data_IF_559567181664
#
_entry.id   IF_559567181664
#
_cell.length_a   1.000
_cell.length_b   1.000
_cell.length_c   1.000
_cell.angle_alpha   90.00
_cell.angle_beta   90.00
_cell.angle_gamma   90.00
#
_symmetry.space_group_name_H-M   'P 1'
#
loop_
_entity.id
_entity.type
_entity.pdbx_description
1 polymer ?
#
# COMPACT_ATOMS: atom_id res chain seq x y z
N UNK A 1 15.93 39.79 16.85
CA UNK A 1 14.56 38.64 17.03
C UNK A 1 14.60 37.73 15.78
N UNK A 2 15.27 37.47 14.90
CA UNK A 2 14.95 36.23 14.02
C UNK A 2 15.72 34.98 14.45
N UNK A 3 16.36 34.71 15.22
CA UNK A 3 17.37 33.45 15.77
C UNK A 3 16.22 32.30 16.78
N UNK A 4 15.47 32.83 17.11
CA UNK A 4 14.54 32.07 17.95
C UNK A 4 13.44 31.37 17.19
N UNK A 5 12.92 31.95 15.98
CA UNK A 5 11.64 31.18 15.04
C UNK A 5 12.35 30.07 14.54
N UNK A 6 13.47 29.77 14.37
CA UNK A 6 13.95 28.71 13.50
C UNK A 6 14.06 27.58 14.75
N UNK A 7 14.41 27.74 16.61
CA UNK A 7 13.99 26.30 17.02
C UNK A 7 13.02 26.30 17.71
N UNK A 8 11.80 27.21 17.27
CA UNK A 8 10.87 26.76 17.95
C UNK A 8 9.75 25.76 16.84
N UNK A 9 10.34 26.29 15.66
CA UNK A 9 9.81 25.66 14.28
C UNK A 9 9.96 24.04 14.47
N UNK A 10 11.43 23.93 14.91
CA UNK A 10 12.13 22.51 14.89
C UNK A 10 12.14 22.01 16.06
N UNK A 11 11.38 22.68 17.26
CA UNK A 11 10.99 21.80 18.36
C UNK A 11 9.01 21.88 17.90
N UNK A 12 8.38 22.44 17.06
CA UNK A 12 7.22 22.08 17.14
C UNK A 12 6.77 20.81 15.78
N UNK A 13 8.33 20.99 15.43
CA UNK A 13 8.00 19.29 14.28
C UNK A 13 8.63 18.23 14.64
N UNK A 14 9.31 18.04 15.36
CA UNK A 14 10.13 17.28 16.17
C UNK A 14 9.18 16.77 17.46
N UNK A 15 8.10 17.55 18.01
CA UNK A 15 7.08 17.21 18.82
C UNK A 15 6.72 15.78 18.51
N UNK A 16 7.21 14.65 19.59
CA UNK A 16 6.74 13.56 19.53
C UNK A 16 5.12 13.82 20.70
N UNK A 17 4.33 13.80 19.95
CA UNK A 17 3.13 13.67 20.72
C UNK A 17 3.23 12.48 21.40
N UNK A 18 3.19 12.34 22.57
CA UNK A 18 2.89 11.54 23.58
C UNK A 18 0.79 11.35 23.35
N UNK A 19 0.79 10.46 22.27
CA UNK A 19 -0.56 9.54 21.99
C UNK A 19 -0.82 9.39 23.61
N UNK A 20 -1.16 10.24 24.86
CA UNK A 20 -2.18 10.41 25.96
C UNK A 20 -3.51 9.34 25.11
N UNK A 21 -3.11 8.21 25.99
CA UNK A 21 -4.83 7.58 25.90
C UNK A 21 -6.14 8.32 24.97
N UNK A 22 -6.36 8.25 24.24
CA UNK A 22 -7.29 8.72 23.47
C UNK A 22 -8.53 8.14 23.81
N UNK A 23 -7.98 8.07 25.69
CA UNK A 23 -9.83 7.12 26.01
C UNK A 23 -11.43 7.42 25.96
N UNK A 24 -11.15 9.08 24.91
CA UNK A 24 -12.68 8.78 23.83
C UNK A 24 -12.72 8.31 22.41
N UNK A 25 -11.75 7.70 21.75
CA UNK A 25 -11.87 6.87 21.43
C UNK A 25 -12.41 5.32 21.88
N UNK A 26 -12.42 4.70 22.82
CA UNK A 26 -12.64 3.89 23.31
C UNK A 26 -13.60 3.16 23.57
N UNK A 27 -14.96 3.79 22.67
CA UNK A 27 -16.48 3.41 23.12
C UNK A 27 -16.78 2.02 22.38
N UNK A 28 -15.99 2.22 21.18
CA UNK A 28 -16.30 0.52 20.09
C UNK A 28 -15.27 -0.49 19.97
N UNK A 29 -15.24 -0.75 21.36
CA UNK A 29 -14.23 -2.01 20.82
C UNK A 29 -14.80 -3.07 19.97
N UNK A 30 -14.12 -3.38 18.98
CA UNK A 30 -14.32 -4.46 17.97
C UNK A 30 -13.91 -5.62 18.82
N UNK A 31 -15.03 -6.98 18.47
CA UNK A 31 -14.59 -8.17 19.04
C UNK A 31 -13.28 -8.59 18.34
N UNK A 32 -12.10 -9.28 19.61
CA UNK A 32 -10.90 -9.35 19.11
C UNK A 32 -11.22 -10.78 18.50
N UNK A 33 -11.80 -11.26 17.15
CA UNK A 33 -12.14 -12.45 16.95
C UNK A 33 -10.79 -13.07 15.74
N UNK A 34 -9.98 -12.36 15.65
CA UNK A 34 -8.79 -12.38 15.06
C UNK A 34 -7.98 -13.52 15.34
N UNK A 35 -7.48 -14.97 15.20
CA UNK A 35 -6.84 -15.89 15.36
C UNK A 35 -5.69 -15.42 14.68
N UNK A 36 -4.38 -15.66 15.33
CA UNK A 36 -2.78 -16.03 14.61
C UNK A 36 -2.98 -16.40 13.14
N UNK A 37 -3.89 -17.72 13.22
CA UNK A 37 -4.10 -18.05 11.40
C UNK A 37 -5.00 -16.80 10.89
N UNK A 38 -5.79 -16.29 11.14
CA UNK A 38 -6.62 -15.31 10.54
C UNK A 38 -5.66 -14.32 10.18
N UNK A 39 -4.73 -13.83 11.08
CA UNK A 39 -3.55 -12.97 10.76
C UNK A 39 -2.76 -13.08 9.76
N UNK A 40 -2.15 -13.96 9.78
CA UNK A 40 -1.33 -14.91 8.99
C UNK A 40 -1.69 -14.99 7.20
N UNK A 41 -3.29 -15.18 7.48
CA UNK A 41 -3.88 -15.54 6.06
C UNK A 41 -3.94 -14.35 5.34
N UNK A 42 -4.23 -12.99 6.52
CA UNK A 42 -4.34 -11.88 5.93
C UNK A 42 -3.49 -10.95 4.92
N UNK A 43 -2.61 -11.52 5.96
CA UNK A 43 -0.85 -10.98 5.44
C UNK A 43 -0.43 -11.35 4.43
N UNK A 44 -0.32 -12.65 4.39
CA UNK A 44 -0.31 -13.42 3.07
C UNK A 44 -1.19 -12.88 2.00
N UNK A 45 -2.43 -12.70 2.16
CA UNK A 45 -3.09 -12.27 0.73
C UNK A 45 -3.36 -10.84 0.46
N UNK A 46 -2.75 -10.33 1.41
CA UNK A 46 -1.74 -8.96 1.30
C UNK A 46 -0.85 -8.26 0.38
N UNK A 47 0.14 -9.83 0.85
CA UNK A 47 1.08 -9.45 -0.04
C UNK A 47 0.87 -10.25 -1.52
N UNK A 48 0.32 -11.42 -1.79
CA UNK A 48 0.38 -12.60 -2.91
C UNK A 48 -1.12 -11.43 -3.77
N UNK A 49 -0.62 -10.45 -4.57
CA UNK A 49 -1.43 -9.98 -5.51
C UNK A 49 -0.88 -10.00 -6.46
N UNK A 50 -1.93 -9.52 -7.82
CA UNK A 50 -1.72 -9.96 -9.69
C UNK A 50 -0.51 -9.60 -9.88
N UNK A 51 0.13 -8.53 -8.89
CA UNK A 51 1.76 -8.37 -9.63
C UNK A 51 2.53 -9.36 -9.64
N UNK A 52 2.85 -10.13 -8.71
CA UNK A 52 3.81 -11.18 -8.41
C UNK A 52 3.90 -12.41 -9.58
N UNK A 53 2.58 -12.21 -9.90
CA UNK A 53 2.67 -13.44 -10.99
C UNK A 53 2.72 -12.85 -12.32
N UNK A 54 2.38 -11.41 -12.88
CA UNK A 54 2.59 -10.27 -14.25
C UNK A 54 4.58 -10.13 -13.79
N UNK A 55 4.82 -9.40 -12.92
CA UNK A 55 5.88 -9.24 -12.83
C UNK A 55 7.19 -9.64 -12.64
N UNK A 56 7.29 -11.25 -12.11
CA UNK A 56 8.01 -12.65 -11.77
C UNK A 56 8.04 -12.36 -13.22
N UNK A 57 7.02 -12.59 -14.23
CA UNK A 57 7.43 -13.36 -15.57
C UNK A 57 8.10 -12.31 -16.68
N UNK A 58 7.69 -10.70 -16.26
CA UNK A 58 8.38 -10.22 -17.23
C UNK A 58 9.72 -10.16 -16.26
N UNK A 59 10.43 -9.98 -15.51
CA UNK A 59 11.20 -9.91 -14.92
C UNK A 59 12.34 -11.36 -15.49
N UNK A 60 11.65 -11.71 -15.50
CA UNK A 60 12.08 -13.47 -15.79
C UNK A 60 12.92 -13.58 -17.24
N UNK A 61 12.19 -12.95 -18.07
CA UNK A 61 11.90 -12.63 -19.71
C UNK A 61 12.80 -12.01 -19.93
N UNK A 62 13.20 -10.55 -19.74
CA UNK A 62 13.50 -9.61 -20.11
C UNK A 62 14.72 -9.10 -18.74
N UNK A 63 14.98 -9.63 -17.99
CA UNK A 63 16.27 -8.92 -16.95
C UNK A 63 17.24 -10.07 -16.50
N UNK A 64 16.51 -11.13 -15.78
CA UNK A 64 17.23 -12.27 -14.86
C UNK A 64 17.51 -13.59 -15.49
N UNK A 65 16.56 -13.90 -16.44
CA UNK A 65 16.28 -15.11 -17.24
C UNK A 65 16.43 -16.37 -16.27
N UNK A 66 17.13 -17.34 -16.24
CA UNK A 66 16.91 -18.68 -14.82
C UNK A 66 17.41 -18.17 -14.25
N UNK A 67 18.31 -17.08 -13.88
CA UNK A 67 18.85 -16.46 -12.97
C UNK A 67 18.12 -15.56 -11.68
N UNK A 68 16.72 -15.76 -12.59
CA UNK A 68 15.46 -14.96 -11.60
C UNK A 68 15.25 -15.62 -9.97
N UNK A 69 15.80 -16.83 -9.85
CA UNK A 69 15.33 -17.38 -8.56
C UNK A 69 16.23 -17.17 -8.01
N UNK A 70 17.46 -17.19 -8.12
CA UNK A 70 18.63 -16.34 -7.17
C UNK A 70 18.17 -15.18 -7.06
N UNK A 71 17.47 -14.28 -7.56
CA UNK A 71 17.12 -12.63 -6.96
C UNK A 71 15.93 -12.85 -6.24
N UNK A 72 14.85 -13.72 -6.19
CA UNK A 72 14.07 -14.03 -5.39
C UNK A 72 14.36 -14.87 -4.12
N UNK A 73 15.53 -15.15 -3.72
CA UNK A 73 16.07 -15.68 -2.76
C UNK A 73 16.60 -14.83 -1.99
N UNK A 74 17.33 -14.14 -2.64
CA UNK A 74 18.21 -13.16 -2.13
C UNK A 74 16.91 -11.85 -1.26
N UNK A 75 15.81 -11.60 -2.25
CA UNK A 75 15.21 -10.51 -1.73
C UNK A 75 14.04 -10.88 -0.59
N UNK A 76 13.58 -12.12 -0.47
CA UNK A 76 13.20 -13.10 0.31
C UNK A 76 13.88 -12.96 1.86
N UNK A 77 15.14 -13.37 1.69
CA UNK A 77 16.58 -13.02 2.96
C UNK A 77 15.90 -11.51 3.43
N UNK A 78 16.46 -10.63 2.43
CA UNK A 78 16.25 -9.01 2.84
C UNK A 78 14.94 -8.45 3.35
N UNK A 79 13.61 -8.99 2.48
CA UNK A 79 12.41 -8.97 3.59
C UNK A 79 11.96 -9.59 4.69
N UNK A 80 13.13 -10.71 4.71
CA UNK A 80 12.82 -11.74 6.04
C UNK A 80 12.78 -10.51 7.50
N UNK A 81 14.18 -9.98 6.76
CA UNK A 81 14.86 -9.29 8.41
C UNK A 81 14.29 -7.80 8.23
N UNK A 82 13.78 -7.31 7.29
CA UNK A 82 12.94 -6.29 7.63
C UNK A 82 11.44 -7.01 8.45
N UNK A 83 10.63 -7.99 8.16
CA UNK A 83 9.58 -8.58 8.47
C UNK A 83 9.93 -8.97 10.11
N UNK A 84 10.50 -8.96 10.79
CA UNK A 84 11.87 -9.00 12.10
C UNK A 84 11.56 -8.08 12.55
N UNK A 85 12.25 -6.65 11.91
CA UNK A 85 11.97 -5.56 12.33
C UNK A 85 10.40 -4.89 12.58
N UNK A 86 9.66 -5.21 11.88
CA UNK A 86 8.46 -4.78 12.20
C UNK A 86 7.60 -5.69 13.08
N UNK A 87 8.03 -6.79 13.11
CA UNK A 87 7.07 -7.80 14.26
C UNK A 87 7.77 -7.30 15.86
N UNK A 88 9.21 -6.46 16.06
CA UNK A 88 9.45 -6.00 17.15
C UNK A 88 8.73 -4.69 17.44
N UNK A 89 8.48 -3.65 16.60
CA UNK A 89 7.74 -2.42 16.68
C UNK A 89 6.41 -2.57 16.91
N UNK A 90 5.71 -3.96 16.07
CA UNK A 90 4.24 -4.30 16.37
C UNK A 90 4.04 -4.82 17.89
N UNK A 91 5.27 -5.41 18.23
CA UNK A 91 4.80 -5.87 19.89
C UNK A 91 5.07 -4.92 20.85
N UNK A 92 6.01 -3.88 20.53
CA UNK A 92 6.16 -2.85 21.70
C UNK A 92 5.14 -1.45 21.20
N UNK A 93 4.17 -1.27 20.20
CA UNK A 93 2.86 -0.06 19.83
C UNK A 93 2.01 -1.52 19.60
N UNK A 94 1.38 -1.78 20.41
CA UNK A 94 -0.28 -2.23 19.75
C UNK A 94 -0.98 -1.36 19.54
N UNK A 95 -1.20 -0.51 18.57
CA UNK A 95 -1.97 0.50 18.26
C UNK A 95 -2.48 0.03 16.60
N UNK A 96 -3.73 0.53 16.23
CA UNK A 96 -4.02 0.25 14.67
C UNK A 96 -3.12 1.95 14.01
N UNK A 97 -2.22 1.39 13.04
CA UNK A 97 -1.70 2.56 12.59
C UNK A 97 -0.14 2.39 11.56
N UNK A 98 -0.14 1.33 11.45
CA UNK A 98 0.99 1.11 10.68
C UNK A 98 2.80 1.71 10.55
N UNK A 99 3.02 1.59 9.53
CA UNK A 99 4.11 2.53 9.52
C UNK A 99 4.53 3.74 10.04
N UNK A 100 3.62 5.03 9.95
CA UNK A 100 3.11 6.00 10.29
C UNK A 100 3.08 6.12 11.69
N UNK A 101 2.49 5.13 12.22
CA UNK A 101 2.48 5.11 14.01
C UNK A 101 3.85 5.07 14.39
N UNK A 102 4.47 4.05 13.76
CA UNK A 102 6.09 3.59 14.39
C UNK A 102 7.30 4.56 14.08
N UNK A 103 7.66 5.68 13.24
CA UNK A 103 8.25 6.19 12.65
C UNK A 103 7.77 7.70 13.64
N UNK A 104 5.90 7.98 13.97
CA UNK A 104 5.91 9.12 15.12
C UNK A 104 6.74 8.96 16.27
N UNK A 105 6.38 7.83 16.95
CA UNK A 105 6.65 7.16 17.84
C UNK A 105 8.65 7.09 18.32
N UNK A 106 8.72 6.36 17.21
CA UNK A 106 10.35 6.33 17.21
C UNK A 106 11.30 7.93 16.94
N UNK A 107 10.72 8.58 15.55
CA UNK A 107 11.66 9.83 14.93
C UNK A 107 11.10 11.10 14.85
N UNK A 108 9.71 10.90 15.18
CA UNK A 108 9.14 12.42 15.39
C UNK A 108 7.99 13.03 14.19
N UNK A 109 7.95 13.76 14.33
CA UNK A 109 6.31 14.34 13.49
C UNK A 109 6.77 15.07 11.95
N UNK A 110 7.83 14.74 11.72
CA UNK A 110 8.33 15.70 10.64
C UNK A 110 8.58 14.29 9.57
N UNK A 111 9.26 13.05 10.38
CA UNK A 111 9.52 12.14 9.40
C UNK A 111 7.95 11.19 9.27
N UNK A 112 7.94 11.14 10.25
CA UNK A 112 6.22 10.37 10.13
C UNK A 112 4.90 11.13 9.42
N UNK A 113 5.08 12.16 9.00
CA UNK A 113 4.28 13.21 8.05
C UNK A 113 5.06 12.94 6.68
N UNK A 114 6.24 12.83 6.40
CA UNK A 114 6.71 12.44 4.95
C UNK A 114 6.54 10.68 4.54
N UNK A 115 6.56 9.69 5.66
CA UNK A 115 6.31 8.67 5.95
C UNK A 115 4.85 8.09 5.63
N UNK A 116 3.82 9.28 6.13
CA UNK A 116 2.28 9.27 6.02
C UNK A 116 1.39 9.62 4.29
N UNK A 117 2.18 10.54 3.86
CA UNK A 117 2.53 10.46 2.84
C UNK A 117 2.85 9.82 1.62
N UNK A 118 4.09 9.61 1.90
CA UNK A 118 4.52 8.06 0.70
C UNK A 118 3.72 7.07 0.68
N UNK A 119 2.93 6.64 2.27
CA UNK A 119 2.02 5.47 2.64
C UNK A 119 0.92 5.61 1.38
N UNK A 120 0.15 7.19 1.72
CA UNK A 120 -0.95 7.30 1.26
C UNK A 120 -0.93 7.51 -0.49
N UNK A 121 0.57 8.13 -0.80
CA UNK A 121 0.56 7.90 -2.56
C UNK A 121 1.01 6.44 -3.10
N UNK A 122 1.45 4.89 -2.16
CA UNK A 122 1.73 4.08 -2.54
C UNK A 122 0.83 3.27 -2.30
N UNK A 123 -0.53 3.62 -1.59
CA UNK A 123 -1.76 2.65 -1.11
C UNK A 123 -2.55 3.32 -2.98
N UNK A 124 -2.44 4.18 -2.75
CA UNK A 124 -3.22 5.15 -4.37
C UNK A 124 -2.67 4.06 -5.56
N UNK A 125 -1.39 4.19 -5.49
CA UNK A 125 -0.69 3.36 -6.64
C UNK A 125 -0.91 1.63 -6.46
N UNK A 126 -0.98 1.15 -5.26
CA UNK A 126 -0.78 0.19 -5.26
C UNK A 126 -2.77 -0.92 -5.30
N UNK A 127 -3.50 0.52 -5.39
CA UNK A 127 -5.03 -0.01 -5.25
C UNK A 127 -5.52 -0.04 -7.05
N UNK A 128 -5.01 1.44 -7.76
CA UNK A 128 -4.86 1.25 -9.03
C UNK A 128 -4.46 0.32 -9.70
N UNK A 129 -3.04 -0.13 -9.37
CA UNK A 129 -2.33 -1.38 -9.87
C UNK A 129 -3.11 -2.17 -10.06
N UNK A 130 -3.36 -2.53 -8.78
CA UNK A 130 -4.66 -4.33 -8.55
C UNK A 130 -5.40 -3.98 -9.47
N UNK A 131 -6.26 -3.22 -9.61
CA UNK A 131 -7.42 -2.97 -10.45
C UNK A 131 -7.39 -3.13 -11.99
N UNK A 132 -6.44 -2.50 -12.32
CA UNK A 132 -5.45 -2.48 -14.02
C UNK A 132 -5.37 -3.69 -13.44
N UNK A 133 -4.65 -4.95 -12.99
CA UNK A 133 -4.63 -5.83 -13.07
C UNK A 133 -5.90 -7.35 -13.42
N UNK A 134 -6.53 -6.70 -12.71
CA UNK A 134 -7.68 -7.31 -12.53
C UNK A 134 -8.39 -6.83 -14.09
N UNK A 135 -8.60 -5.88 -14.23
CA UNK A 135 -9.37 -5.89 -15.78
C UNK A 135 -8.29 -6.96 -16.98
N UNK A 136 -7.04 -5.89 -16.96
CA UNK A 136 -6.14 -6.95 -17.59
C UNK A 136 -6.73 -8.32 -18.00
N UNK A 137 -6.54 -8.73 -16.92
CA UNK A 137 -6.92 -10.42 -17.08
C UNK A 137 -8.18 -10.66 -17.25
N UNK A 138 -9.59 -10.19 -17.16
CA UNK A 138 -10.73 -10.04 -17.07
C UNK A 138 -11.11 -9.87 -19.29
N UNK A 139 -9.91 -8.82 -19.26
CA UNK A 139 -10.06 -8.67 -20.56
C UNK A 139 -9.96 -9.48 -21.61
N UNK A 140 -8.49 -10.33 -21.29
CA UNK A 140 -7.44 -11.22 -21.67
C UNK A 140 -8.65 -12.71 -21.79
N UNK A 141 -9.50 -13.06 -20.93
CA UNK A 141 -10.14 -14.02 -20.89
C UNK A 141 -11.72 -13.82 -22.05
N UNK A 142 -11.91 -12.62 -22.06
CA UNK A 142 -12.69 -12.31 -22.91
C UNK A 142 -12.15 -11.77 -24.33
N UNK A 143 -11.26 -12.15 -24.48
CA UNK A 143 -10.45 -11.77 -26.19
C UNK A 143 -9.83 -10.45 -26.27
N UNK A 144 -9.88 -9.63 -25.47
CA UNK A 144 -8.82 -8.41 -25.39
C UNK A 144 -10.05 -7.50 -26.22
N UNK A 145 -11.38 -7.44 -26.35
CA UNK A 145 -12.38 -6.32 -26.55
C UNK A 145 -12.32 -5.10 -26.41
N UNK A 146 -11.77 -4.96 -25.01
CA UNK A 146 -11.41 -3.27 -24.40
C UNK A 146 -10.15 -2.91 -24.99
N UNK A 147 -9.14 -4.16 -25.12
CA UNK A 147 -7.75 -3.79 -25.79
C UNK A 147 -8.03 -3.24 -26.89
N UNK A 148 -8.74 -3.85 -27.82
CA UNK A 148 -8.85 -3.66 -29.30
C UNK A 148 -8.97 -2.69 -29.27
N UNK A 149 -10.35 -2.15 -29.01
CA UNK A 149 -11.50 -0.58 -28.85
C UNK A 149 -10.44 0.30 -28.81
N UNK A 150 -10.24 0.23 -27.57
CA UNK A 150 -9.02 1.34 -27.03
C UNK A 150 -8.31 1.92 -27.73
N UNK A 151 -7.19 0.76 -28.55
CA UNK A 151 -5.67 0.72 -29.16
C UNK A 151 -6.66 1.49 -29.99
N UNK A 152 -7.60 1.02 -30.84
CA UNK A 152 -8.33 1.69 -32.47
C UNK A 152 -8.16 3.31 -32.22
N UNK A 153 -8.79 3.74 -30.83
CA UNK A 153 -9.34 5.20 -30.76
C UNK A 153 -8.40 6.03 -30.60
N UNK A 154 -7.24 5.36 -29.22
CA UNK A 154 -6.38 6.25 -28.18
C UNK A 154 -5.17 5.63 -28.09
N UNK A 155 -4.52 5.20 -28.69
CA UNK A 155 -3.24 4.82 -28.63
C UNK A 155 -2.44 6.00 -27.91
N UNK A 156 -2.00 5.63 -26.63
CA UNK A 156 -0.90 6.19 -25.91
C UNK A 156 0.80 5.18 -25.91
N UNK A 157 1.21 6.02 -26.84
CA UNK A 157 2.49 5.61 -27.38
C UNK A 157 3.46 6.65 -26.31
N UNK A 158 3.42 6.25 -25.08
CA UNK A 158 4.45 7.07 -24.42
C UNK A 158 5.49 5.64 -23.16
N UNK A 159 6.52 5.59 -23.18
CA UNK A 159 7.14 4.28 -22.62
C UNK A 159 7.02 3.73 -21.01
N UNK A 160 6.79 5.06 -20.13
CA UNK A 160 5.91 5.28 -19.15
C UNK A 160 4.69 5.36 -18.52
N UNK A 161 4.42 5.22 -19.45
CA UNK A 161 2.38 5.08 -19.40
C UNK A 161 1.69 3.98 -20.04
N UNK A 162 0.68 3.80 -19.08
CA UNK A 162 -0.17 2.47 -20.03
C UNK A 162 -0.19 2.04 -21.55
N UNK A 163 -0.50 1.50 -22.27
CA UNK A 163 -0.36 1.54 -23.90
C UNK A 163 -1.77 2.24 -24.10
N UNK A 164 -3.16 2.07 -23.44
CA UNK A 164 -4.18 2.30 -23.92
C UNK A 164 -5.06 2.95 -22.22
N UNK A 165 -6.13 4.48 -22.26
CA UNK A 165 -6.53 4.44 -21.01
C UNK A 165 -7.01 3.51 -20.30
N UNK A 166 -7.29 2.72 -19.75
CA UNK A 166 -8.11 1.66 -18.97
C UNK A 166 -9.37 2.15 -18.10
N UNK A 167 -10.25 2.20 -19.29
CA UNK A 167 -11.73 2.78 -18.76
C UNK A 167 -12.35 1.56 -17.49
N UNK A 168 -12.51 0.39 -17.96
CA UNK A 168 -12.77 -0.52 -17.34
C UNK A 168 -12.12 -0.64 -15.71
N UNK A 169 -11.34 -0.44 -15.20
CA UNK A 169 -10.30 -0.26 -14.32
C UNK A 169 -10.48 0.46 -13.65
N UNK A 170 -10.84 1.96 -14.40
CA UNK A 170 -11.95 3.22 -14.07
C UNK A 170 -13.36 2.88 -13.19
N UNK A 171 -14.02 2.44 -13.96
CA UNK A 171 -15.30 2.26 -13.92
C UNK A 171 -15.91 1.06 -12.34
N UNK A 172 -14.40 0.03 -12.48
CA UNK A 172 -14.54 -0.75 -11.04
C UNK A 172 -13.88 -0.13 -9.99
N UNK A 173 -12.92 0.58 -9.75
CA UNK A 173 -12.49 1.22 -8.96
C UNK A 173 -13.67 2.46 -8.60
N UNK A 174 -14.29 3.06 -9.80
CA UNK A 174 -15.83 4.02 -9.06
C UNK A 174 -16.96 3.31 -8.28
N UNK A 175 -17.02 1.93 -9.07
CA UNK A 175 -18.22 0.98 -8.53
C UNK A 175 -17.83 0.68 -7.04
N UNK A 176 -16.56 0.31 -6.60
CA UNK A 176 -15.93 0.25 -5.47
C UNK A 176 -16.50 1.11 -4.79
N UNK A 177 -15.89 2.37 -4.83
CA UNK A 177 -15.93 3.51 -3.97
C UNK A 177 -17.13 4.29 -3.83
N UNK A 178 -17.99 3.95 -4.80
CA UNK A 178 -19.68 4.21 -4.54
C UNK A 178 -20.31 3.31 -3.36
N UNK A 179 -20.03 2.07 -3.70
CA UNK A 179 -20.36 0.93 -2.60
C UNK A 179 -19.51 1.27 -1.34
N UNK A 180 -18.54 1.63 -1.37
CA UNK A 180 -17.81 1.60 -0.17
C UNK A 180 -18.27 2.59 0.70
N UNK A 181 -19.47 2.07 1.95
CA UNK A 181 -19.90 2.58 3.09
C UNK A 181 -18.69 3.09 3.60
N UNK A 182 -18.29 4.18 4.16
CA UNK A 182 -17.02 4.35 5.32
C UNK A 182 -17.94 3.52 6.49
N UNK A 183 -17.14 2.43 7.28
CA UNK A 183 -17.34 2.27 8.85
C UNK A 183 -18.42 3.39 9.29
N UNK A 184 -19.80 3.10 9.57
CA UNK A 184 -20.78 3.85 10.12
C UNK A 184 -20.18 4.05 11.18
N UNK A 185 -19.72 4.81 12.22
CA UNK A 185 -19.76 4.91 13.05
C UNK A 185 -21.47 4.68 14.18
N UNK A 186 -21.45 3.81 14.16
CA UNK A 186 -22.67 3.30 14.93
C UNK A 186 -22.60 3.68 16.47
N UNK A 187 -23.22 4.50 16.59
CA UNK A 187 -23.24 5.43 17.77
C UNK A 187 -23.50 4.54 19.18
#
# INVERSE_FOLDING_TARGET
MRRTMGKTLFETLSRKKTFEVDTKLEKDKLKRVLTIFDLTALGIGATLGSGVYVLAGTVAKSIAGPAVVLSFIVAAIVSSFAGVCYAEFAGRVPKAGSAYIYSYVAVGEFIAFIIGWNMFIEHTIGTASAAKAMTNYLDSLLGDPQKRYMLAHFPMHMQYMGEYPDVAAFLFLMFIACNYQPPTYYI
#
